data_IF_811805069204
#
_entry.id   IF_811805069204
#
_cell.length_a   1.000
_cell.length_b   1.000
_cell.length_c   1.000
_cell.angle_alpha   90.00
_cell.angle_beta   90.00
_cell.angle_gamma   90.00
#
_symmetry.space_group_name_H-M   'P 1'
#
loop_
_entity.id
_entity.type
_entity.pdbx_description
1 polymer ?
#
# COMPACT_ATOMS: atom_id res chain seq x y z
N UNK A 1 -1.55 11.04 -2.72
CA UNK A 1 -1.55 10.29 -1.66
C UNK A 1 -1.16 9.04 -1.93
N UNK A 2 0.09 8.24 -2.17
CA UNK A 2 -0.39 7.08 -2.44
C UNK A 2 -1.49 5.83 -1.70
N UNK A 3 -1.84 4.79 -2.17
CA UNK A 3 -2.43 3.94 -1.71
C UNK A 3 -1.48 2.42 -1.82
N UNK A 4 -1.28 1.66 -0.41
CA UNK A 4 -0.84 0.30 -0.38
C UNK A 4 -2.00 -0.42 0.41
N UNK A 5 -1.63 -1.97 -0.09
CA UNK A 5 -2.47 -3.07 -0.12
C UNK A 5 -1.79 -3.73 1.18
N UNK A 6 -2.98 -4.58 1.69
CA UNK A 6 -2.34 -4.87 3.38
C UNK A 6 -1.58 -6.25 3.47
N UNK A 7 -1.45 -7.22 1.70
CA UNK A 7 -0.15 -7.68 1.57
C UNK A 7 0.91 -6.72 1.54
N UNK A 8 1.32 -5.90 0.38
CA UNK A 8 2.52 -4.87 0.35
C UNK A 8 2.72 -4.59 1.81
N UNK A 9 2.14 -3.87 2.90
CA UNK A 9 2.36 -3.42 3.94
C UNK A 9 3.08 -4.59 4.66
N UNK A 10 2.19 -6.01 4.51
CA UNK A 10 3.15 -6.97 5.63
C UNK A 10 4.34 -7.80 5.06
N UNK A 11 4.65 -7.38 3.77
CA UNK A 11 6.11 -7.47 3.06
C UNK A 11 7.12 -6.42 4.19
N UNK A 12 6.99 -5.73 4.51
CA UNK A 12 7.59 -4.73 5.55
C UNK A 12 7.32 -4.99 6.73
N UNK A 13 7.94 -5.89 7.35
CA UNK A 13 8.14 -6.84 8.21
C UNK A 13 9.21 -6.93 9.48
N UNK A 14 10.65 -6.52 8.99
CA UNK A 14 12.00 -6.56 9.57
C UNK A 14 11.81 -5.09 10.55
N UNK A 15 13.58 -5.28 11.14
CA UNK A 15 13.91 -4.46 11.82
C UNK A 15 14.60 -3.20 11.17
N UNK A 16 14.45 -3.57 10.09
CA UNK A 16 15.19 -2.99 9.06
C UNK A 16 14.31 -2.09 7.98
N UNK A 17 13.47 -2.77 7.98
CA UNK A 17 12.31 -2.21 7.23
C UNK A 17 11.19 -2.82 7.76
N UNK A 18 9.96 -1.88 8.35
CA UNK A 18 9.13 -1.77 9.46
C UNK A 18 8.30 -0.70 8.75
N UNK A 19 7.34 -1.36 8.48
CA UNK A 19 5.89 -0.75 8.36
C UNK A 19 4.61 -1.02 9.39
N UNK A 20 3.86 -0.46 10.27
CA UNK A 20 2.96 -0.24 11.02
C UNK A 20 1.82 0.49 10.06
N UNK A 21 0.28 0.07 10.14
CA UNK A 21 -0.58 0.56 9.84
C UNK A 21 -1.33 1.36 11.12
N UNK A 22 -2.08 2.59 11.22
CA UNK A 22 -2.43 3.42 12.27
C UNK A 22 -3.90 3.79 11.61
N UNK A 23 -5.53 3.48 11.86
CA UNK A 23 -6.36 3.63 11.22
C UNK A 23 -6.28 4.40 9.95
N UNK A 24 -5.79 3.51 9.33
CA UNK A 24 -5.85 3.52 7.39
C UNK A 24 -4.68 4.37 7.46
N UNK A 25 -3.63 4.70 7.69
CA UNK A 25 -2.82 5.46 7.48
C UNK A 25 -1.42 4.14 8.06
N UNK A 26 -0.34 4.35 6.78
CA UNK A 26 0.90 3.42 6.40
C UNK A 26 2.07 4.52 6.94
N UNK A 27 2.36 3.76 8.16
CA UNK A 27 3.92 4.65 8.58
C UNK A 27 4.92 3.62 8.25
N UNK A 28 5.88 4.37 7.82
CA UNK A 28 7.29 3.89 7.86
C UNK A 28 8.24 4.17 9.00
N UNK A 29 8.37 3.22 9.95
CA UNK A 29 8.52 3.93 11.05
C UNK A 29 10.53 2.84 11.00
N UNK A 30 10.60 2.65 10.10
CA UNK A 30 12.32 1.83 9.92
C UNK A 30 13.21 2.86 10.50
N UNK A 31 13.54 4.18 10.02
CA UNK A 31 14.38 5.52 10.34
C UNK A 31 14.04 5.43 11.72
N UNK A 32 13.07 5.40 12.61
CA UNK A 32 12.80 5.64 14.52
C UNK A 32 13.37 4.10 14.72
N UNK A 33 13.01 3.26 14.23
CA UNK A 33 13.98 1.96 15.07
C UNK A 33 15.44 1.90 14.94
N UNK A 34 15.92 2.48 13.86
CA UNK A 34 17.66 2.27 13.42
C UNK A 34 17.84 3.14 14.43
N UNK A 35 17.61 4.12 14.95
CA UNK A 35 18.12 5.83 15.72
C UNK A 35 17.65 5.58 17.13
N UNK A 36 16.86 4.59 17.38
CA UNK A 36 16.62 4.20 19.13
C UNK A 36 16.84 2.84 18.96
N UNK A 37 17.87 2.13 19.25
CA UNK A 37 17.77 0.68 19.03
C UNK A 37 17.90 0.46 20.52
N UNK A 38 16.56 -0.91 21.69
CA UNK A 38 16.66 -1.31 22.64
C UNK A 38 15.69 -1.98 22.84
N UNK A 39 14.86 -1.77 23.94
CA UNK A 39 14.12 -2.39 24.20
C UNK A 39 12.43 -2.10 23.71
N UNK A 40 12.46 -0.78 23.74
CA UNK A 40 10.97 0.05 23.34
C UNK A 40 11.37 -0.04 21.86
N UNK A 41 11.82 -0.63 20.63
CA UNK A 41 11.34 -0.98 19.77
C UNK A 41 11.35 -2.26 19.40
N UNK A 42 11.33 -3.19 20.88
CA UNK A 42 11.17 -4.79 20.39
C UNK A 42 9.24 -4.78 20.25
N UNK A 43 8.36 -4.28 20.81
CA UNK A 43 7.18 -4.58 20.45
C UNK A 43 6.78 -3.49 19.09
N UNK A 44 7.19 -2.82 18.78
CA UNK A 44 7.19 -1.82 17.01
C UNK A 44 7.98 -3.56 16.61
N UNK A 45 8.64 -3.73 16.32
CA UNK A 45 9.30 -4.60 15.85
C UNK A 45 8.75 -5.98 15.16
N UNK A 46 7.83 -5.94 16.78
CA UNK A 46 7.26 -8.20 17.17
C UNK A 46 5.60 -7.43 16.27
N UNK A 47 5.54 -6.16 16.05
CA UNK A 47 4.03 -5.77 15.03
C UNK A 47 4.66 -5.24 13.84
N UNK A 48 5.40 -5.49 13.30
CA UNK A 48 6.03 -4.75 11.86
C UNK A 48 5.46 -5.60 10.98
N UNK A 49 4.69 -4.88 9.81
CA UNK A 49 3.70 -5.49 9.04
C UNK A 49 2.53 -5.49 9.41
N UNK A 50 1.94 -5.28 10.37
CA UNK A 50 0.80 -4.92 11.01
C UNK A 50 -0.39 -4.38 11.33
N UNK A 51 -0.85 -4.05 11.63
CA UNK A 51 -2.35 -2.96 11.70
C UNK A 51 -1.95 -3.09 13.54
N UNK A 52 -1.93 -1.76 14.30
CA UNK A 52 -1.71 -1.59 15.75
C UNK A 52 -2.58 -0.63 16.21
N UNK A 53 -3.59 -0.34 15.14
CA UNK A 53 -5.04 0.70 15.63
C UNK A 53 -5.10 0.25 16.94
N UNK A 54 -5.43 -1.04 17.25
CA UNK A 54 -5.72 -1.18 18.26
C UNK A 54 -5.03 -0.22 19.87
N UNK A 55 -3.92 -0.66 19.67
CA UNK A 55 -2.94 0.39 20.65
C UNK A 55 -3.56 1.48 20.98
N UNK A 56 -4.28 2.34 20.04
CA UNK A 56 -4.68 3.49 20.01
C UNK A 56 -6.16 3.97 20.47
N UNK A 57 -6.48 5.06 20.89
CA UNK A 57 -8.02 5.57 21.09
C UNK A 57 -8.61 5.89 19.73
N UNK A 58 -9.67 5.61 19.07
CA UNK A 58 -10.03 6.01 17.62
C UNK A 58 -10.30 7.63 18.33
N UNK A 59 -10.88 8.07 18.77
CA UNK A 59 -11.38 9.55 18.92
C UNK A 59 -10.06 10.40 19.17
N UNK A 60 -9.49 10.15 20.53
CA UNK A 60 -8.39 10.85 20.86
C UNK A 60 -7.07 11.01 20.14
N UNK A 61 -6.82 9.52 19.28
CA UNK A 61 -5.56 9.61 18.49
C UNK A 61 -4.58 9.30 19.18
N UNK A 62 -4.53 8.62 20.55
CA UNK A 62 -3.33 8.99 20.95
C UNK A 62 -3.70 7.02 22.11
N UNK A 63 -2.71 7.15 22.81
CA UNK A 63 -2.59 5.16 23.33
C UNK A 63 -4.05 5.31 24.27
N UNK A 64 -4.08 4.18 24.51
CA UNK A 64 -5.15 3.66 25.02
C UNK A 64 -4.11 4.02 26.80
N UNK A 65 -5.51 3.53 27.07
CA UNK A 65 -5.03 4.33 29.18
C UNK A 65 -5.86 3.63 29.85
N UNK A 66 -5.42 3.19 30.95
CA UNK A 66 -6.29 2.17 31.67
C UNK A 66 -6.27 2.92 33.18
N UNK A 67 -7.20 2.72 34.32
CA UNK A 67 -7.23 3.63 35.18
C UNK A 67 -6.71 1.71 36.58
N UNK A 68 -5.80 2.33 37.25
CA UNK A 68 -5.18 1.17 37.82
C UNK A 68 -6.22 0.84 38.86
N UNK A 69 -6.73 -0.22 39.10
CA UNK A 69 -7.71 -0.27 40.05
C UNK A 69 -7.31 0.06 41.71
N UNK A 70 -6.30 0.05 41.83
CA UNK A 70 -5.61 -0.31 43.42
C UNK A 70 -5.11 1.61 43.58
N UNK A 71 -4.57 2.58 42.64
CA UNK A 71 -3.79 3.11 42.82
C UNK A 71 -4.65 4.43 42.33
N UNK A 72 -5.78 4.54 41.46
CA UNK A 72 -6.70 4.84 40.66
C UNK A 72 -6.07 6.05 39.78
N UNK A 73 -4.76 5.86 39.37
CA UNK A 73 -4.16 6.68 38.18
C UNK A 73 -4.28 6.18 36.85
N UNK A 74 -4.15 7.39 36.11
CA UNK A 74 -4.34 6.99 34.33
C UNK A 74 -2.83 6.47 34.02
N UNK A 75 -3.09 5.80 33.13
CA UNK A 75 -1.70 5.29 32.78
C UNK A 75 -1.49 5.08 31.66
N UNK A 76 -0.65 4.77 30.75
CA UNK A 76 -0.87 3.98 29.23
C UNK A 76 -1.41 2.30 29.27
N UNK A 77 -1.86 2.06 28.32
CA UNK A 77 -2.07 0.70 28.55
C UNK A 77 -1.37 0.03 26.97
N UNK A 78 0.17 -0.75 27.95
CA UNK A 78 0.55 -1.47 26.81
C UNK A 78 0.43 -3.00 26.80
N UNK A 79 -0.26 -3.88 25.91
CA UNK A 79 -0.47 -5.39 26.53
C UNK A 79 0.71 -6.09 25.82
N UNK A 80 1.34 -4.97 25.10
CA UNK A 80 2.42 -5.77 23.92
C UNK A 80 3.99 -5.28 24.82
N UNK A 81 4.07 -4.72 25.51
CA UNK A 81 4.90 -4.05 26.34
C UNK A 81 5.13 -2.64 25.85
N UNK A 82 5.81 -2.14 26.51
CA UNK A 82 6.54 -0.07 26.71
C UNK A 82 6.79 -0.17 24.91
N UNK A 83 6.95 0.69 24.62
CA UNK A 83 7.17 1.36 23.00
C UNK A 83 7.84 3.14 23.08
N UNK A 84 8.43 2.84 22.28
CA UNK A 84 9.09 4.31 21.97
C UNK A 84 8.08 5.39 21.97
N UNK A 85 8.42 6.54 22.84
CA UNK A 85 7.77 7.98 22.79
C UNK A 85 6.63 7.99 23.87
N UNK A 86 6.24 6.85 24.35
CA UNK A 86 4.72 6.97 25.26
C UNK A 86 5.02 7.74 26.64
N UNK A 87 6.18 8.03 27.40
CA UNK A 87 6.39 9.07 28.32
C UNK A 87 7.01 10.25 27.82
N UNK A 88 6.77 10.58 26.33
CA UNK A 88 7.51 11.90 26.63
C UNK A 88 7.07 13.11 26.99
N UNK A 89 7.84 14.06 27.43
CA UNK A 89 7.06 15.58 28.05
C UNK A 89 6.32 16.05 27.23
N UNK A 90 5.47 16.48 28.20
CA UNK A 90 4.21 17.44 27.02
C UNK A 90 4.17 18.00 25.92
N UNK A 91 5.77 18.75 25.72
CA UNK A 91 6.03 19.58 24.97
C UNK A 91 6.63 18.63 23.10
N UNK A 92 6.71 17.35 24.24
CA UNK A 92 7.24 16.98 22.94
C UNK A 92 6.45 15.83 21.61
N UNK A 93 6.85 15.92 20.40
CA UNK A 93 5.33 14.95 19.45
C UNK A 93 5.71 13.66 19.25
N UNK A 94 5.15 12.85 19.80
CA UNK A 94 5.24 11.51 19.75
C UNK A 94 5.68 11.01 18.16
N UNK A 95 6.32 9.93 17.54
CA UNK A 95 6.02 9.70 16.29
C UNK A 95 5.10 9.05 15.57
N UNK A 96 4.01 8.52 16.74
CA UNK A 96 2.53 8.48 16.31
C UNK A 96 1.49 9.87 15.66
N UNK A 97 2.05 10.56 15.79
CA UNK A 97 1.24 12.05 16.11
C UNK A 97 1.99 13.07 14.79
N UNK A 98 3.64 12.61 14.42
CA UNK A 98 4.45 12.78 13.24
C UNK A 98 3.86 12.19 12.23
N UNK A 99 3.84 13.86 10.96
CA UNK A 99 3.30 13.07 9.92
C UNK A 99 4.85 12.71 8.83
N UNK A 100 6.15 12.80 9.53
CA UNK A 100 7.55 12.54 8.62
C UNK A 100 7.33 11.05 8.53
N UNK A 101 6.81 9.82 9.18
CA UNK A 101 6.79 8.33 9.20
C UNK A 101 5.63 8.26 7.92
N UNK A 102 4.31 8.88 8.03
CA UNK A 102 3.21 8.76 7.30
C UNK A 102 3.73 8.89 5.68
N UNK A 103 3.81 7.36 4.83
CA UNK A 103 4.11 7.38 3.30
C UNK A 103 2.99 7.56 2.63
N UNK A 104 1.60 6.95 3.18
CA UNK A 104 0.47 6.70 2.78
C UNK A 104 -0.78 6.71 2.92
N UNK A 105 -1.56 5.87 2.66
CA UNK A 105 -2.95 4.76 3.18
C UNK A 105 -3.09 3.56 2.68
N UNK A 106 -3.42 3.02 3.63
CA UNK A 106 -3.77 1.56 3.09
C UNK A 106 -5.20 1.32 2.43
N UNK A 107 -5.54 1.00 1.13
CA UNK A 107 -6.48 0.60 0.74
C UNK A 107 -7.49 0.38 1.62
N UNK A 108 -8.40 0.66 1.11
CA UNK A 108 -10.19 -0.10 1.50
C UNK A 108 -10.84 -0.44 0.82
N UNK A 109 -10.19 -1.19 -0.58
CA UNK A 109 -10.70 -1.66 -1.69
C UNK A 109 -9.36 -2.41 -2.13
N UNK A 110 -8.98 -3.62 -2.01
CA UNK A 110 -7.75 -4.43 -2.70
C UNK A 110 -8.71 -5.35 -3.81
N UNK A 111 -8.17 -5.34 -5.01
CA UNK A 111 -8.77 -6.24 -5.95
C UNK A 111 -7.35 -6.73 -6.89
N UNK A 112 -7.83 -7.59 -7.36
CA UNK A 112 -7.13 -7.96 -8.39
C UNK A 112 -7.26 -7.90 -9.98
N UNK A 113 -6.64 -7.50 -10.87
CA UNK A 113 -6.46 -6.87 -12.03
C UNK A 113 -5.88 -7.74 -12.82
N UNK A 114 -6.33 -8.30 -13.86
CA UNK A 114 -5.55 -9.03 -15.14
C UNK A 114 -5.22 -8.17 -16.32
N UNK A 115 -3.12 -7.95 -16.29
CA UNK A 115 -2.48 -7.05 -17.67
C UNK A 115 -2.23 -8.46 -18.51
N UNK A 116 -2.86 -8.42 -19.80
CA UNK A 116 -2.34 -8.96 -20.97
C UNK A 116 -2.25 -7.88 -21.65
N UNK A 117 -0.47 -8.43 -22.13
CA UNK A 117 0.04 -7.55 -23.51
C UNK A 117 -0.12 -8.33 -24.28
N UNK A 118 -0.67 -7.54 -25.34
CA UNK A 118 -1.39 -8.27 -26.60
C UNK A 118 -0.50 -8.69 -27.65
N UNK A 119 0.82 -8.02 -27.56
CA UNK A 119 2.17 -8.47 -28.26
C UNK A 119 2.70 -9.85 -28.08
N UNK A 120 2.83 -10.00 -27.03
CA UNK A 120 3.56 -11.26 -26.32
C UNK A 120 2.73 -12.36 -26.12
N UNK A 121 1.14 -11.90 -25.89
CA UNK A 121 0.56 -12.80 -25.49
C UNK A 121 0.46 -13.07 -23.97
N UNK A 122 1.12 -12.56 -22.70
CA UNK A 122 1.45 -12.91 -21.38
C UNK A 122 0.72 -11.96 -20.86
N UNK A 123 0.31 -12.91 -19.97
CA UNK A 123 -1.14 -12.53 -18.79
C UNK A 123 -0.28 -12.10 -17.25
N UNK A 124 -0.76 -11.25 -16.58
CA UNK A 124 0.20 -11.28 -15.18
C UNK A 124 -1.15 -10.56 -14.65
N UNK A 125 -0.99 -11.72 -13.31
CA UNK A 125 -1.84 -10.71 -12.42
C UNK A 125 -1.47 -9.57 -11.35
N UNK A 126 -1.98 -8.44 -11.34
CA UNK A 126 -2.13 -7.46 -9.93
C UNK A 126 -2.72 -7.64 -8.88
N UNK A 127 -2.35 -7.42 -7.46
CA UNK A 127 -2.98 -7.11 -6.71
C UNK A 127 -2.80 -5.36 -7.09
N UNK A 128 -4.19 -4.98 -6.88
CA UNK A 128 -3.81 -3.32 -6.95
C UNK A 128 -5.19 -2.38 -6.13
N UNK A 129 -4.77 -1.19 -5.63
CA UNK A 129 -5.14 -0.57 -4.93
C UNK A 129 -6.84 -0.11 -5.47
N UNK A 130 -7.99 -0.27 -5.35
CA UNK A 130 -8.97 0.55 -5.66
C UNK A 130 -8.99 2.15 -6.40
N UNK A 131 -8.39 2.74 -5.48
CA UNK A 131 -8.19 4.18 -5.48
C UNK A 131 -6.96 4.84 -6.18
N UNK A 132 -6.26 3.44 -6.55
CA UNK A 132 -4.60 3.77 -7.48
C UNK A 132 -4.97 4.35 -9.03
N UNK A 133 -4.45 5.37 -9.34
CA UNK A 133 -4.31 5.45 -10.95
C UNK A 133 -3.97 4.36 -11.75
N UNK A 134 -4.23 4.41 -13.06
CA UNK A 134 -3.27 3.83 -13.68
C UNK A 134 -1.86 3.87 -13.97
N UNK A 135 -1.38 5.04 -13.95
CA UNK A 135 0.00 5.28 -13.62
C UNK A 135 0.64 4.78 -12.60
N UNK A 136 0.14 4.92 -11.39
CA UNK A 136 0.79 3.96 -10.27
C UNK A 136 0.00 2.42 -10.28
N UNK A 137 -0.63 1.98 -11.03
CA UNK A 137 -0.96 0.55 -11.39
C UNK A 137 0.44 0.39 -12.93
N UNK A 138 0.88 0.86 -13.54
CA UNK A 138 1.67 1.04 -14.59
C UNK A 138 3.47 0.95 -13.87
N UNK A 139 3.39 2.01 -12.56
CA UNK A 139 4.67 1.44 -12.16
C UNK A 139 4.80 0.18 -11.14
N UNK A 140 3.55 -0.74 -10.64
CA UNK A 140 3.54 -1.80 -10.13
C UNK A 140 3.79 -3.15 -11.30
N UNK A 141 3.21 -2.80 -12.83
CA UNK A 141 3.78 -3.82 -14.04
C UNK A 141 5.12 -3.53 -14.22
N UNK A 142 6.08 -2.36 -13.90
CA UNK A 142 7.37 -2.03 -14.62
C UNK A 142 8.27 -3.49 -13.94
N UNK A 143 7.88 -4.11 -13.13
CA UNK A 143 8.56 -5.70 -12.74
C UNK A 143 8.40 -6.64 -13.80
N UNK A 144 7.49 -6.85 -14.51
CA UNK A 144 7.21 -7.85 -14.82
C UNK A 144 7.64 -6.80 -16.67
N UNK A 145 7.37 -5.78 -16.73
CA UNK A 145 7.60 -5.23 -18.45
C UNK A 145 8.30 -3.85 -17.98
N UNK A 146 9.56 -3.72 -18.08
CA UNK A 146 10.56 -2.32 -18.19
C UNK A 146 10.14 -1.56 -19.15
N UNK A 147 9.67 -1.74 -19.83
CA UNK A 147 9.48 -0.76 -21.20
C UNK A 147 7.73 -0.77 -21.11
N UNK A 148 6.91 -1.53 -20.50
CA UNK A 148 5.69 -0.46 -20.09
C UNK A 148 5.27 1.13 -19.96
N UNK A 149 6.00 2.05 -19.91
CA UNK A 149 5.86 3.74 -19.97
C UNK A 149 5.32 3.66 -21.39
N UNK A 150 6.31 2.86 -22.31
CA UNK A 150 6.06 2.78 -24.08
C UNK A 150 4.93 2.82 -24.58
N UNK A 151 3.83 1.54 -23.57
CA UNK A 151 2.58 1.10 -23.96
C UNK A 151 1.44 1.81 -24.12
N UNK A 152 0.54 1.56 -24.74
CA UNK A 152 -1.07 2.14 -24.58
C UNK A 152 -1.70 1.05 -24.06
N UNK A 153 -2.40 1.73 -22.58
CA UNK A 153 -3.14 0.83 -21.78
C UNK A 153 -4.64 1.09 -22.44
N UNK A 154 -5.62 0.29 -22.63
CA UNK A 154 -6.46 0.08 -22.80
C UNK A 154 -7.78 -0.96 -21.60
N UNK A 155 -9.05 -0.89 -21.85
CA UNK A 155 -9.72 -1.51 -21.13
C UNK A 155 -10.89 -2.25 -22.31
N UNK A 156 -11.89 -3.21 -21.94
CA UNK A 156 -12.87 -3.63 -22.97
C UNK A 156 -13.97 -2.35 -22.11
N UNK A 157 -14.47 -1.71 -22.51
CA UNK A 157 -16.26 -1.05 -22.38
C UNK A 157 -17.05 -0.68 -23.60
N UNK A 158 -17.94 -1.80 -23.22
CA UNK A 158 -19.27 -1.93 -24.08
C UNK A 158 -18.77 -2.49 -25.71
N UNK A 159 -18.33 -3.92 -25.39
CA UNK A 159 -17.56 -4.30 -26.79
C UNK A 159 -16.32 -3.72 -27.52
N UNK A 160 -16.07 -2.14 -26.95
CA UNK A 160 -14.95 -1.44 -27.61
C UNK A 160 -13.60 -1.00 -26.72
N UNK A 161 -12.91 -1.85 -27.33
CA UNK A 161 -11.45 -1.08 -26.77
C UNK A 161 -11.16 0.65 -26.44
N UNK A 162 -11.15 0.79 -25.61
CA UNK A 162 -10.89 2.33 -25.10
C UNK A 162 -9.62 2.64 -24.44
N UNK A 163 -8.79 3.25 -24.69
CA UNK A 163 -7.46 3.86 -24.19
C UNK A 163 -8.22 4.45 -22.97
N UNK A 164 -7.26 3.61 -21.97
CA UNK A 164 -7.07 4.36 -20.75
C UNK A 164 -6.28 5.61 -20.43
N UNK A 165 -6.95 6.78 -19.17
CA UNK A 165 -6.22 8.00 -19.09
C UNK A 165 -5.53 7.58 -17.62
N UNK A 166 -4.15 7.80 -18.23
CA UNK A 166 -3.35 7.38 -17.04
C UNK A 166 -3.30 8.20 -15.47
N UNK A 167 -3.42 9.40 -15.67
CA UNK A 167 -4.11 10.19 -14.27
C UNK A 167 -5.27 9.62 -13.44
N UNK A 168 -6.28 8.98 -14.17
CA UNK A 168 -7.42 8.59 -13.28
C UNK A 168 -7.54 7.01 -13.19
N UNK A 169 -8.26 6.73 -12.36
CA UNK A 169 -8.43 5.56 -11.43
C UNK A 169 -9.27 4.60 -12.41
N UNK A 170 -9.20 3.35 -11.92
CA UNK A 170 -10.12 1.69 -12.58
C UNK A 170 -11.82 2.43 -13.05
N UNK A 171 -12.73 3.41 -11.88
CA UNK A 171 -13.85 3.63 -11.66
C UNK A 171 -13.97 4.34 -12.68
N UNK A 172 -13.12 5.61 -12.45
CA UNK A 172 -13.13 6.80 -13.59
C UNK A 172 -12.82 6.64 -14.63
N UNK A 173 -12.19 5.09 -15.47
CA UNK A 173 -11.44 5.11 -16.45
C UNK A 173 -13.19 4.11 -17.05
N UNK A 174 -14.11 3.99 -16.17
CA UNK A 174 -15.59 3.42 -16.45
C UNK A 174 -15.26 1.49 -15.89
N UNK A 175 -13.74 1.39 -15.46
CA UNK A 175 -13.97 0.04 -15.14
C UNK A 175 -14.55 -0.43 -13.69
N UNK A 176 -15.89 -1.15 -13.92
CA UNK A 176 -16.77 -1.55 -13.03
C UNK A 176 -16.20 -2.06 -11.89
N UNK A 177 -16.29 -2.02 -10.91
CA UNK A 177 -16.37 -3.42 -9.95
C UNK A 177 -17.65 -4.29 -9.85
N UNK A 178 -17.41 -5.25 -10.25
CA UNK A 178 -18.22 -6.46 -9.96
C UNK A 178 -18.82 -7.38 -8.72
N UNK A 179 -17.69 -7.36 -7.85
CA UNK A 179 -17.29 -7.98 -6.76
C UNK A 179 -18.97 -7.73 -6.28
N UNK A 180 -19.83 -6.51 -5.97
CA UNK A 180 -21.47 -6.81 -5.17
C UNK A 180 -21.95 -7.43 -6.09
N UNK A 181 -22.02 -7.40 -7.39
CA UNK A 181 -22.80 -8.53 -8.40
C UNK A 181 -22.86 -10.08 -8.24
N UNK A 182 -21.46 -10.16 -8.15
CA UNK A 182 -20.54 -11.84 -8.02
C UNK A 182 -21.02 -12.19 -6.72
N UNK A 183 -21.32 -12.00 -5.78
CA UNK A 183 -21.60 -11.70 -4.16
C UNK A 183 -23.27 -12.39 -4.48
N UNK A 184 -23.54 -11.31 -4.97
CA UNK A 184 -25.63 -11.39 -4.54
C UNK A 184 -25.43 -12.86 -5.72
N UNK A 185 -25.22 -13.24 -6.82
CA UNK A 185 -25.54 -14.53 -7.71
C UNK A 185 -24.09 -15.43 -7.01
N UNK A 186 -23.55 -15.34 -5.90
CA UNK A 186 -22.76 -16.39 -5.51
C UNK A 186 -21.87 -16.84 -6.33
N UNK A 187 -21.40 -16.16 -7.25
CA UNK A 187 -19.99 -16.41 -8.02
C UNK A 187 -18.81 -16.33 -7.05
N UNK A 188 -17.53 -16.99 -7.07
CA UNK A 188 -16.42 -16.85 -6.76
C UNK A 188 -16.08 -15.60 -7.36
N UNK A 189 -15.93 -14.41 -6.57
CA UNK A 189 -15.15 -13.37 -6.93
C UNK A 189 -13.95 -13.43 -7.19
N UNK A 190 -13.26 -14.41 -7.17
CA UNK A 190 -11.67 -14.92 -7.77
C UNK A 190 -11.78 -15.39 -9.48
N UNK A 191 -13.14 -15.71 -9.43
CA UNK A 191 -13.47 -15.95 -10.86
C UNK A 191 -13.18 -14.99 -11.89
N UNK A 192 -13.84 -13.75 -11.68
CA UNK A 192 -13.57 -12.92 -12.76
C UNK A 192 -12.79 -11.31 -11.99
N UNK A 193 -11.93 -11.18 -13.22
CA UNK A 193 -10.83 -10.10 -12.85
C UNK A 193 -11.12 -9.26 -14.04
N UNK A 194 -10.79 -8.54 -13.44
CA UNK A 194 -10.98 -7.20 -14.65
C UNK A 194 -9.71 -7.03 -15.26
N UNK A 195 -10.09 -7.03 -16.97
CA UNK A 195 -8.75 -7.20 -18.04
C UNK A 195 -8.00 -6.00 -18.35
N UNK A 196 -6.89 -5.44 -17.89
CA UNK A 196 -6.01 -4.71 -18.73
C UNK A 196 -5.59 -4.79 -20.27
N UNK A 197 -5.66 -4.20 -21.01
CA UNK A 197 -4.37 -4.90 -22.30
C UNK A 197 -3.81 -3.66 -22.42
N UNK A 198 -2.34 -4.03 -22.61
CA UNK A 198 -1.24 -3.18 -23.01
C UNK A 198 -0.73 -3.31 -24.55
N UNK A 199 -0.80 -2.14 -25.16
CA UNK A 199 -0.11 -2.02 -26.82
C UNK A 199 1.17 -1.86 -26.67
N UNK A 200 1.79 -2.64 -27.54
CA UNK A 200 3.33 -1.79 -27.95
C UNK A 200 2.89 -0.97 -28.80
N UNK A 201 3.47 0.49 -28.32
CA UNK A 201 3.44 1.41 -29.42
C UNK A 201 4.76 1.02 -29.98
N UNK A 202 4.89 1.24 -31.54
CA UNK A 202 6.35 1.14 -32.17
C UNK A 202 6.65 3.03 -32.57
N UNK A 203 7.39 2.84 -30.95
CA UNK A 203 7.90 4.15 -30.39
C UNK A 203 9.83 3.73 -30.87
N UNK A 204 10.48 4.27 -31.80
CA UNK A 204 12.10 4.08 -31.92
C UNK A 204 12.68 5.05 -30.98
N UNK A 205 12.39 4.73 -29.56
CA UNK A 205 12.97 5.25 -28.98
C UNK A 205 14.27 4.25 -28.48
N UNK A 206 15.34 5.05 -29.28
CA UNK A 206 17.04 4.63 -29.24
C UNK A 206 17.24 4.61 -27.61
N UNK A 207 17.70 2.79 -27.19
CA UNK A 207 18.45 2.71 -26.26
C UNK A 207 19.89 3.45 -26.71
N UNK A 208 19.54 4.62 -25.58
CA UNK A 208 20.92 5.49 -25.35
C UNK A 208 21.79 4.25 -24.41
N UNK A 209 22.29 3.32 -25.04
CA UNK A 209 23.21 2.54 -24.33
C UNK A 209 25.00 3.39 -24.11
N UNK A 210 24.16 3.34 -22.73
CA UNK A 210 26.15 3.66 -22.19
C UNK A 210 27.17 2.90 -22.38
N UNK A 211 27.88 2.70 -23.64
CA UNK A 211 28.55 2.93 -23.73
C UNK A 211 29.63 3.14 -22.74
N UNK A 212 30.08 2.35 -21.01
CA UNK A 212 31.10 3.18 -20.91
C UNK A 212 31.60 1.59 -19.75
N UNK A 213 32.46 1.21 -20.27
CA UNK A 213 33.26 0.43 -19.67
C UNK A 213 33.90 -0.83 -20.15
N UNK A 214 35.22 -0.17 -20.69
CA UNK A 214 36.15 -1.02 -21.37
C UNK A 214 37.50 0.16 -21.68
N UNK A 215 37.96 0.69 -20.85
CA UNK A 215 39.56 0.93 -21.09
C UNK A 215 39.88 1.27 -20.14
#
# INVERSE_FOLDING_TARGET
MRYFTPHQVSDHNTAEDCWVTIFHQVYDISGLIQANSGELTLPLILHAGKDISHWFDAKTRDIHTRIDPFTNAKAPFHPNGRFLDVDLPSDSIPWWKSREYVIGSLTKKPCSIEIVNVLTQQQHELEVCWEESIEEIQDRYLKYNAHAKSYTWKHLLDDVFVPLKMSETLEQNGVVDETPLLERLGLDERAYKPVLLVYFNDDLTVQTICAELFL
#
